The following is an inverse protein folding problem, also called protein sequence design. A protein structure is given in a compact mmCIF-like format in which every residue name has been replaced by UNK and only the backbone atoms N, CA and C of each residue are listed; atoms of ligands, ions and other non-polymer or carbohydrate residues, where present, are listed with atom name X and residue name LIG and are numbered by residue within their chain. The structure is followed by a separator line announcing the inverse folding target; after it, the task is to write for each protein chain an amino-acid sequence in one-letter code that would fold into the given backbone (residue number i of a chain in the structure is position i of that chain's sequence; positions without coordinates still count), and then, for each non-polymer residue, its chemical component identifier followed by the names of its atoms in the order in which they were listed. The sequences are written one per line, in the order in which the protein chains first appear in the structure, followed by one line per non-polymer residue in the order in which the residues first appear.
data_IF_038860590830
#
_entry.id   IF_038860590830
#
_cell.length_a   1.000
_cell.length_b   1.000
_cell.length_c   1.000
_cell.angle_alpha   90.00
_cell.angle_beta   90.00
_cell.angle_gamma   90.00
#
_symmetry.space_group_name_H-M   'P 1'
#
loop_
_entity.id
_entity.type
_entity.pdbx_description
1 polymer ?
#
# COMPACT_ATOMS: atom_id res chain seq x y z
N UNK A 1 -4.29 -28.31 6.97
CA UNK A 1 -4.50 -27.54 8.41
C UNK A 1 -2.98 -27.13 9.00
N UNK A 2 -2.17 -27.97 9.05
CA UNK A 2 -1.02 -27.77 9.41
C UNK A 2 0.05 -27.23 8.07
N UNK A 3 -0.48 -27.77 6.72
CA UNK A 3 -0.19 -26.96 5.81
C UNK A 3 -0.08 -25.09 5.94
N UNK A 4 -1.36 -24.85 6.01
CA UNK A 4 -1.50 -23.51 6.34
C UNK A 4 -0.92 -23.11 7.24
N UNK A 5 -0.99 -23.34 8.49
CA UNK A 5 0.18 -22.32 9.38
C UNK A 5 1.21 -22.46 9.36
N UNK A 6 1.91 -23.70 8.69
CA UNK A 6 3.22 -23.69 8.50
C UNK A 6 3.50 -22.89 6.93
N UNK A 7 3.01 -22.54 6.11
CA UNK A 7 2.68 -21.12 5.05
C UNK A 7 2.75 -20.38 5.89
N UNK A 8 1.80 -20.20 6.62
CA UNK A 8 1.83 -18.60 7.23
C UNK A 8 3.00 -18.45 8.07
N UNK A 9 3.52 -19.65 8.86
CA UNK A 9 5.06 -19.30 9.82
C UNK A 9 6.19 -18.87 9.22
N UNK A 10 6.44 -19.64 7.48
CA UNK A 10 7.54 -19.32 6.59
C UNK A 10 7.27 -17.98 6.37
N UNK A 11 5.96 -16.72 6.41
CA UNK A 11 5.47 -15.99 5.83
C UNK A 11 5.91 -14.54 7.45
N UNK A 12 6.12 -15.38 8.32
CA UNK A 12 6.50 -14.50 9.99
C UNK A 12 7.71 -14.57 9.91
N UNK A 13 8.57 -15.67 9.66
CA UNK A 13 10.14 -15.59 9.78
C UNK A 13 10.65 -15.06 8.56
N UNK A 14 9.76 -14.37 7.44
CA UNK A 14 10.06 -13.48 6.53
C UNK A 14 10.35 -11.84 6.84
N UNK A 15 11.36 -11.64 6.84
CA UNK A 15 11.67 -10.38 6.86
C UNK A 15 10.60 -8.99 5.42
N UNK A 16 9.81 -9.89 4.31
CA UNK A 16 9.51 -9.01 3.75
C UNK A 16 7.99 -8.96 3.92
N UNK A 17 7.48 -9.89 4.73
CA UNK A 17 5.89 -9.61 4.65
C UNK A 17 5.92 -8.56 6.09
N UNK A 18 4.86 -8.35 6.09
CA UNK A 18 4.20 -7.29 7.23
C UNK A 18 3.81 -8.32 8.32
N UNK A 19 4.43 -9.54 8.74
CA UNK A 19 4.33 -10.42 9.63
C UNK A 19 4.94 -11.10 10.34
N UNK A 20 5.12 -11.38 11.51
CA UNK A 20 6.37 -11.90 12.31
C UNK A 20 7.33 -10.58 12.41
N UNK A 21 8.40 -11.05 12.14
CA UNK A 21 9.91 -10.60 11.80
C UNK A 21 9.56 -9.31 10.81
N UNK A 22 8.58 -9.44 9.84
CA UNK A 22 9.05 -7.74 9.02
C UNK A 22 7.32 -6.92 9.30
N UNK A 23 6.68 -7.26 10.35
CA UNK A 23 6.17 -6.42 10.90
C UNK A 23 6.24 -5.13 11.07
N UNK A 24 5.36 -3.99 10.72
CA UNK A 24 5.37 -2.62 11.17
C UNK A 24 5.68 -2.33 13.00
N UNK A 25 6.10 -1.15 12.59
CA UNK A 25 6.88 -0.83 14.08
C UNK A 25 5.04 0.10 14.69
N UNK A 26 4.70 -0.29 15.49
CA UNK A 26 3.39 1.59 16.26
C UNK A 26 4.72 2.54 16.29
N UNK A 27 3.66 3.39 16.25
CA UNK A 27 4.22 5.31 16.65
C UNK A 27 5.32 5.13 17.75
N UNK A 28 4.98 4.27 18.96
CA UNK A 28 6.23 4.03 20.12
C UNK A 28 7.55 2.96 19.50
N UNK A 29 7.51 2.76 18.63
CA UNK A 29 8.63 2.28 17.65
C UNK A 29 8.98 0.74 18.27
N UNK A 30 7.58 0.25 18.75
CA UNK A 30 7.39 -1.45 19.10
C UNK A 30 6.42 -2.30 18.17
N UNK A 31 6.94 -3.06 18.01
CA UNK A 31 5.97 -3.94 17.30
C UNK A 31 5.19 -4.52 17.27
N UNK A 32 3.59 -4.80 17.41
CA UNK A 32 2.52 -5.06 17.67
C UNK A 32 1.86 -6.23 17.01
N UNK A 33 1.44 -7.47 17.10
CA UNK A 33 0.87 -8.04 16.13
C UNK A 33 -0.32 -8.88 16.21
N UNK A 34 -1.16 -9.26 15.21
CA UNK A 34 -2.81 -9.63 15.76
C UNK A 34 -2.53 -10.86 14.84
N UNK A 35 -3.12 -11.93 15.12
CA UNK A 35 -3.33 -12.86 13.87
C UNK A 35 -5.02 -13.65 14.18
N UNK A 36 -5.49 -14.47 13.09
CA UNK A 36 -6.84 -15.18 13.71
C UNK A 36 -6.39 -16.66 12.71
N UNK A 37 -7.28 -17.16 13.42
CA UNK A 37 -7.64 -18.87 12.66
C UNK A 37 -8.46 -19.28 12.36
N UNK A 38 -9.43 -19.50 11.52
CA UNK A 38 -11.01 -20.13 11.72
C UNK A 38 -10.98 -21.39 10.70
N UNK A 39 -11.56 -22.34 11.36
CA UNK A 39 -11.78 -23.05 10.05
C UNK A 39 -13.82 -22.93 10.00
N UNK A 40 -13.63 -22.89 8.46
CA UNK A 40 -14.76 -22.66 7.45
C UNK A 40 -15.61 -23.57 7.81
N UNK A 41 -15.48 -24.89 8.05
CA UNK A 41 -16.77 -26.00 7.90
C UNK A 41 -17.95 -25.66 8.30
N UNK A 42 -16.97 -25.29 10.21
CA UNK A 42 -17.82 -25.07 11.44
C UNK A 42 -17.75 -23.71 12.06
N UNK A 43 -17.14 -22.53 11.27
CA UNK A 43 -16.69 -21.48 11.59
C UNK A 43 -16.25 -21.69 12.84
N UNK A 44 -15.74 -22.44 13.63
CA UNK A 44 -14.88 -21.77 14.59
C UNK A 44 -13.60 -21.41 14.93
N UNK A 45 -13.40 -20.36 15.49
CA UNK A 45 -12.22 -19.37 15.15
C UNK A 45 -11.57 -19.19 16.26
N UNK A 46 -9.93 -18.98 16.72
CA UNK A 46 -8.95 -18.56 17.21
C UNK A 46 -8.46 -17.36 17.21
N UNK A 47 -8.09 -16.22 17.94
CA UNK A 47 -7.42 -14.89 17.63
C UNK A 47 -6.24 -14.98 19.10
N UNK A 48 -5.21 -14.35 18.62
CA UNK A 48 -4.61 -13.13 19.42
C UNK A 48 -4.41 -11.56 18.86
N UNK A 49 -4.58 -11.03 19.45
CA UNK A 49 -3.90 -9.80 19.43
C UNK A 49 -2.93 -8.41 20.51
N UNK A 50 -2.73 -7.61 19.90
CA UNK A 50 -1.42 -6.72 20.75
C UNK A 50 -0.30 -7.86 21.05
N UNK A 51 0.13 -8.62 20.77
CA UNK A 51 1.08 -9.48 21.18
C UNK A 51 2.66 -9.24 20.33
N UNK A 52 3.58 -9.14 21.41
CA UNK A 52 5.19 -9.01 21.36
C UNK A 52 6.03 -9.74 20.98
N UNK A 53 5.62 -10.69 21.75
CA UNK A 53 7.01 -11.63 21.85
C UNK A 53 6.66 -13.28 21.54
N UNK A 54 5.36 -13.14 20.84
CA UNK A 54 4.88 -14.72 20.22
C UNK A 54 5.88 -14.96 18.99
N UNK A 55 6.78 -15.47 18.33
CA UNK A 55 7.35 -15.50 17.60
C UNK A 55 6.19 -16.27 16.48
N UNK A 56 5.39 -16.88 16.20
CA UNK A 56 4.41 -17.01 15.51
C UNK A 56 2.81 -16.74 15.86
N UNK A 57 2.30 -15.56 16.27
CA UNK A 57 1.08 -15.24 16.42
C UNK A 57 0.44 -15.95 15.83
N UNK A 58 0.00 -16.76 14.38
CA UNK A 58 -0.90 -17.72 13.93
C UNK A 58 -0.71 -18.93 14.48
N UNK A 59 -0.25 -19.15 15.28
CA UNK A 59 0.32 -20.81 16.05
C UNK A 59 -0.46 -20.32 17.49
N UNK A 60 -0.32 -18.97 18.34
CA UNK A 60 -1.24 -18.43 19.19
C UNK A 60 -2.42 -18.61 18.98
N UNK A 61 -3.10 -17.94 17.90
CA UNK A 61 -4.73 -17.93 17.05
C UNK A 61 -4.85 -19.59 17.32
N UNK A 62 -3.86 -20.39 16.25
CA UNK A 62 -4.40 -21.75 16.31
C UNK A 62 -5.08 -22.59 18.03
N UNK A 63 -3.79 -22.50 19.01
CA UNK A 63 -4.07 -22.47 19.87
C UNK A 63 -5.44 -21.81 20.80
N UNK A 64 -5.40 -20.88 20.20
CA UNK A 64 -6.81 -20.73 21.37
C UNK A 64 -7.94 -21.08 20.76
N UNK A 65 -7.86 -21.29 19.34
CA UNK A 65 -9.20 -22.06 18.69
C UNK A 65 -9.28 -23.76 19.46
N UNK A 66 -7.81 -24.35 19.60
CA UNK A 66 -7.74 -25.55 20.09
C UNK A 66 -8.10 -26.02 20.64
N UNK A 67 -7.39 -24.82 22.12
CA UNK A 67 -6.81 -25.35 23.32
C UNK A 67 -7.41 -24.30 24.30
N UNK A 68 -8.32 -23.35 24.49
CA UNK A 68 -9.23 -22.83 25.16
C UNK A 68 -10.89 -22.49 24.61
N UNK A 69 -11.27 -22.12 25.69
CA UNK A 69 -12.59 -21.41 26.10
C UNK A 69 -12.92 -20.32 25.19
N UNK A 70 -12.07 -19.40 24.74
CA UNK A 70 -12.00 -18.24 24.07
C UNK A 70 -11.93 -18.35 22.54
N UNK A 71 -12.88 -17.54 22.35
CA UNK A 71 -12.13 -17.13 20.90
C UNK A 71 -11.28 -15.76 20.26
N UNK A 72 -11.14 -15.18 21.50
CA UNK A 72 -10.10 -14.29 21.35
C UNK A 72 -9.28 -14.36 22.75
N UNK A 73 -7.72 -13.63 22.37
CA UNK A 73 -7.16 -13.38 23.80
C UNK A 73 -5.81 -12.18 23.58
N UNK A 74 -5.71 -11.50 24.17
CA UNK A 74 -5.03 -10.09 23.70
C UNK A 74 -3.93 -9.29 25.02
N UNK A 75 -2.75 -9.54 24.42
CA UNK A 75 -1.74 -8.63 25.19
C UNK A 75 -0.82 -9.87 25.70
N UNK A 76 -0.72 -9.37 26.97
CA UNK A 76 -0.02 -10.62 28.08
C UNK A 76 -0.56 -11.42 28.46
N UNK A 77 -1.75 -11.81 28.50
CA UNK A 77 -2.85 -12.62 28.70
C UNK A 77 -2.83 -13.99 27.52
N UNK A 78 -2.58 -13.37 26.12
CA UNK A 78 -2.39 -14.10 25.10
C UNK A 78 -0.97 -14.75 25.06
N UNK A 79 0.31 -13.56 25.47
CA UNK A 79 1.32 -14.34 25.53
C UNK A 79 1.67 -15.44 26.80
N UNK A 80 1.14 -15.40 27.74
CA UNK A 80 0.77 -16.05 29.23
C UNK A 80 0.74 -17.54 28.53
N UNK A 81 -0.38 -17.40 27.88
CA UNK A 81 -1.22 -18.78 26.99
C UNK A 81 -0.60 -19.36 26.36
N UNK A 82 0.25 -18.23 25.41
CA UNK A 82 1.09 -18.87 24.27
C UNK A 82 2.10 -19.97 24.85
N UNK A 83 3.12 -19.21 26.02
CA UNK A 83 3.72 -19.94 26.36
C UNK A 83 3.49 -20.96 27.56
N UNK A 84 2.28 -21.44 27.95
CA UNK A 84 1.96 -22.26 28.91
C UNK A 84 1.40 -23.61 27.49
N UNK A 85 0.97 -23.05 26.32
CA UNK A 85 1.00 -23.86 25.14
C UNK A 85 2.29 -24.54 24.54
N UNK A 86 3.23 -24.08 25.55
CA UNK A 86 4.82 -24.29 24.75
C UNK A 86 4.88 -23.55 23.14
N UNK A 87 4.31 -22.58 23.03
CA UNK A 87 4.72 -21.89 21.79
C UNK A 87 5.88 -21.11 21.94
N UNK A 88 6.90 -20.66 21.00
CA UNK A 88 8.25 -20.40 21.16
C UNK A 88 8.30 -18.94 21.16
N UNK A 89 8.38 -17.92 22.76
CA UNK A 89 8.50 -16.91 22.77
C UNK A 89 10.12 -16.62 22.79
N UNK A 90 9.85 -15.39 21.25
CA UNK A 90 11.29 -14.45 21.33
C UNK A 90 11.08 -13.19 21.51
N UNK A 91 12.41 -12.62 21.80
CA UNK A 91 12.77 -11.20 22.41
C UNK A 91 12.20 -10.39 21.09
N UNK A 92 11.65 -9.14 21.60
CA UNK A 92 10.83 -8.18 20.58
C UNK A 92 11.83 -7.91 19.64
N UNK A 93 12.89 -7.51 19.83
CA UNK A 93 13.90 -7.28 18.92
C UNK A 93 14.35 -8.03 17.66
N UNK A 94 13.31 -9.48 17.47
CA UNK A 94 13.85 -10.41 16.45
C UNK A 94 12.29 -9.99 15.51
N UNK A 95 11.77 -9.25 15.96
CA UNK A 95 10.72 -8.35 14.99
C UNK A 95 11.33 -7.09 13.83
N UNK A 96 12.05 -6.81 14.79
CA UNK A 96 12.72 -5.49 14.16
C UNK A 96 14.02 -5.59 12.85
N UNK A 97 13.15 -5.07 11.49
CA UNK A 97 14.50 -4.76 10.50
C UNK A 97 14.78 -3.53 10.03
N UNK A 98 15.55 -3.02 10.07
CA UNK A 98 16.34 -1.87 9.16
C UNK A 98 15.48 -1.28 8.30
N UNK A 99 14.63 -2.18 7.63
CA UNK A 99 13.68 -1.42 6.59
C UNK A 99 12.69 -1.02 7.04
N UNK A 100 11.96 -1.76 7.79
CA UNK A 100 10.81 -1.02 8.61
C UNK A 100 11.17 -0.01 10.05
N UNK A 101 12.26 -0.38 10.25
CA UNK A 101 12.68 1.27 11.18
C UNK A 101 12.80 2.17 10.75
N UNK A 102 13.33 2.28 9.22
CA UNK A 102 13.90 3.40 8.49
C UNK A 102 12.59 4.15 7.96
N UNK A 103 11.64 3.03 7.72
CA UNK A 103 9.84 3.68 7.66
C UNK A 103 9.50 4.39 8.50
N UNK A 104 9.35 3.75 9.61
CA UNK A 104 9.11 4.44 10.89
C UNK A 104 9.52 5.66 11.14
N UNK A 105 10.89 6.08 10.74
CA UNK A 105 11.77 7.26 11.17
C UNK A 105 11.20 8.46 10.12
N UNK A 106 10.97 7.58 8.67
CA UNK A 106 10.64 8.86 7.92
C UNK A 106 9.25 9.08 7.95
N UNK A 107 8.18 8.61 8.85
CA UNK A 107 6.99 8.90 8.96
C UNK A 107 7.15 9.83 10.11
N UNK A 108 7.46 9.45 11.25
CA UNK A 108 8.07 10.04 12.43
C UNK A 108 8.65 11.48 11.67
N UNK A 109 9.39 11.77 11.47
CA UNK A 109 10.10 12.92 10.64
C UNK A 109 9.35 13.59 9.85
N UNK A 110 8.21 13.17 9.16
CA UNK A 110 7.00 13.98 8.24
C UNK A 110 6.37 14.62 9.39
N UNK A 111 6.03 14.05 10.86
CA UNK A 111 5.12 14.38 11.56
C UNK A 111 5.93 15.94 12.20
N UNK A 112 6.92 15.26 12.78
CA UNK A 112 7.80 16.97 13.15
C UNK A 112 7.55 17.87 12.21
N UNK A 113 8.47 17.74 10.92
CA UNK A 113 7.90 18.69 10.20
C UNK A 113 7.03 19.30 9.95
N UNK A 114 5.94 18.69 9.78
CA UNK A 114 4.32 19.25 10.28
C UNK A 114 4.17 20.16 11.18
N UNK A 115 4.80 19.85 12.98
CA UNK A 115 4.55 20.48 13.88
C UNK A 115 5.38 21.99 14.16
N UNK A 116 6.23 21.57 13.46
CA UNK A 116 7.56 22.95 13.56
C UNK A 116 7.02 24.15 12.71
N UNK A 117 6.04 23.79 11.60
CA UNK A 117 5.21 24.71 10.70
C UNK A 117 4.45 25.44 11.09
N UNK A 118 4.09 25.02 12.47
CA UNK A 118 2.79 25.50 12.95
C UNK A 118 2.94 26.07 14.73
N UNK A 119 4.00 26.82 14.52
CA UNK A 119 4.09 27.80 16.30
C UNK A 119 4.48 29.54 16.21
N UNK A 120 4.33 29.93 14.60
CA UNK A 120 4.19 31.27 14.90
C UNK A 120 3.25 31.91 13.84
N UNK A 121 2.22 31.38 12.93
CA UNK A 121 1.23 32.37 12.43
C UNK A 121 -0.18 32.13 13.23
N UNK A 122 -0.80 33.74 13.31
CA UNK A 122 -1.39 34.17 13.89
C UNK A 122 -3.16 34.22 13.86
N UNK A 123 -4.10 34.03 14.61
CA UNK A 123 -5.02 33.25 14.52
C UNK A 123 -6.12 34.23 13.88
N UNK A 124 -6.34 33.67 12.71
CA UNK A 124 -8.01 33.83 11.66
C UNK A 124 -8.06 32.97 10.71
N UNK A 125 -7.39 31.70 10.41
CA UNK A 125 -7.86 30.83 9.62
C UNK A 125 -8.28 29.72 9.91
N UNK A 126 -9.84 29.74 10.23
CA UNK A 126 -10.52 28.25 9.56
C UNK A 126 -10.07 27.84 8.73
N UNK A 127 -9.37 27.40 8.30
CA UNK A 127 -9.05 26.75 6.89
C UNK A 127 -8.44 25.60 7.41
N UNK A 128 -9.19 23.87 6.98
CA UNK A 128 -8.21 22.56 6.90
C UNK A 128 -7.02 22.85 6.43
N UNK A 129 -5.90 22.40 7.31
CA UNK A 129 -4.43 22.17 6.58
C UNK A 129 -4.13 21.47 5.62
N UNK A 130 -3.49 22.67 4.50
CA UNK A 130 -2.87 22.40 3.43
C UNK A 130 -2.01 22.74 4.19
N UNK A 131 -0.47 21.91 3.96
CA UNK A 131 0.80 21.81 4.20
C UNK A 131 1.43 21.68 2.63
N UNK A 132 2.28 22.19 2.18
CA UNK A 132 2.86 21.92 1.06
C UNK A 132 3.04 20.56 0.02
N UNK A 133 2.20 20.72 -0.66
CA UNK A 133 2.27 19.22 -1.60
C UNK A 133 1.85 17.92 -1.36
N UNK A 134 0.81 17.86 -1.71
CA UNK A 134 0.00 16.18 -1.79
C UNK A 134 0.51 16.16 -2.94
N UNK A 135 1.64 15.06 -2.85
CA UNK A 135 3.01 14.77 -3.91
C UNK A 135 2.05 14.15 -5.22
N UNK A 136 1.01 15.28 -6.16
CA UNK A 136 0.34 14.89 -6.96
C UNK A 136 -0.80 13.87 -7.02
N UNK A 137 -1.55 13.53 -5.42
CA UNK A 137 -2.61 12.90 -5.34
C UNK A 137 -3.78 12.43 -6.13
N UNK A 138 -4.24 11.45 -5.95
CA UNK A 138 -5.45 11.49 -6.82
C UNK A 138 -6.84 11.75 -5.65
N UNK A 139 -7.36 12.65 -6.15
CA UNK A 139 -8.15 13.24 -5.31
C UNK A 139 -9.23 13.36 -6.30
N UNK A 140 -10.41 13.47 -6.12
CA UNK A 140 -12.28 13.39 -7.63
C UNK A 140 -12.08 14.19 -8.58
N UNK A 141 -10.92 15.36 -8.18
CA UNK A 141 -10.92 16.71 -9.36
C UNK A 141 -10.05 15.84 -10.19
N UNK A 142 -9.01 15.69 -10.23
CA UNK A 142 -7.93 15.10 -11.03
C UNK A 142 -8.48 13.78 -11.38
N UNK A 143 -9.14 12.99 -10.84
CA UNK A 143 -10.11 11.72 -11.36
C UNK A 143 -10.70 12.27 -12.16
N UNK A 144 -11.55 12.91 -12.26
CA UNK A 144 -12.38 13.86 -13.22
C UNK A 144 -12.05 14.63 -14.26
N UNK A 145 -10.68 15.29 -14.26
CA UNK A 145 -9.99 15.74 -15.36
C UNK A 145 -9.47 14.76 -16.17
N UNK A 146 -9.17 13.87 -15.50
CA UNK A 146 -8.69 12.74 -16.15
C UNK A 146 -9.51 12.22 -17.38
N UNK A 147 -11.05 11.94 -16.66
CA UNK A 147 -11.92 11.55 -17.01
C UNK A 147 -12.48 12.75 -18.64
N UNK A 148 -12.83 13.71 -18.24
CA UNK A 148 -13.01 14.77 -18.89
C UNK A 148 -12.42 14.73 -20.31
N UNK A 149 -10.94 14.82 -20.24
CA UNK A 149 -10.06 15.11 -20.84
C UNK A 149 -9.94 13.38 -21.71
N UNK A 150 -9.67 12.11 -21.28
CA UNK A 150 -9.65 11.51 -22.38
C UNK A 150 -11.16 11.14 -22.97
N UNK A 151 -12.05 11.34 -22.50
CA UNK A 151 -13.11 11.11 -23.15
C UNK A 151 -13.75 11.89 -23.85
N UNK A 152 -13.61 13.15 -24.22
CA UNK A 152 -13.95 14.36 -24.83
C UNK A 152 -12.94 15.65 -25.16
N UNK A 153 -12.18 16.02 -24.42
CA UNK A 153 -11.40 16.98 -24.30
C UNK A 153 -9.92 17.07 -24.97
N UNK A 154 -9.64 16.01 -25.58
CA UNK A 154 -8.96 15.26 -26.57
C UNK A 154 -9.11 16.06 -27.99
N UNK A 155 -10.17 16.27 -28.21
CA UNK A 155 -11.01 16.39 -29.85
C UNK A 155 -10.67 17.40 -29.91
N UNK A 156 -10.16 18.51 -28.97
CA UNK A 156 -10.03 19.92 -29.05
C UNK A 156 -8.88 20.28 -29.72
N UNK A 157 -7.62 19.27 -29.41
CA UNK A 157 -6.64 19.42 -29.78
C UNK A 157 -6.43 18.95 -31.43
N UNK A 158 -5.86 19.51 -32.13
CA UNK A 158 -5.58 19.74 -33.52
C UNK A 158 -4.20 18.95 -33.91
N UNK A 159 -4.11 17.83 -34.65
CA UNK A 159 -3.33 17.07 -34.86
C UNK A 159 -2.49 16.48 -33.50
N UNK A 160 -3.58 16.06 -32.51
CA UNK A 160 -2.84 15.01 -31.25
C UNK A 160 -2.07 14.22 -32.24
N UNK A 161 -0.68 13.30 -31.66
CA UNK A 161 0.11 12.60 -31.77
C UNK A 161 0.31 11.60 -30.88
N UNK A 162 0.13 12.17 -29.52
CA UNK A 162 0.51 11.40 -28.39
C UNK A 162 0.33 12.14 -26.87
N UNK A 163 0.63 12.02 -25.84
CA UNK A 163 -0.16 11.92 -24.88
C UNK A 163 0.97 12.15 -23.78
N UNK A 164 1.91 12.86 -23.03
CA UNK A 164 2.61 12.68 -21.69
C UNK A 164 1.50 13.30 -20.33
N UNK A 165 1.94 11.82 -19.82
CA UNK A 165 1.56 12.35 -18.32
C UNK A 165 2.95 12.19 -17.16
N UNK A 166 2.75 13.46 -16.63
CA UNK A 166 3.78 13.50 -15.81
C UNK A 166 3.41 14.40 -14.85
N UNK A 167 4.01 13.89 -13.35
CA UNK A 167 4.03 14.93 -12.29
C UNK A 167 4.45 16.24 -11.97
N UNK A 168 3.35 17.06 -11.29
CA UNK A 168 4.19 18.53 -11.02
C UNK A 168 5.33 18.22 -9.86
N UNK A 169 6.33 18.99 -10.29
CA UNK A 169 7.43 18.66 -9.21
C UNK A 169 8.90 17.81 -9.45
N UNK A 170 9.49 17.47 -8.48
CA UNK A 170 10.48 16.58 -8.60
C UNK A 170 10.32 15.74 -7.80
N UNK A 171 9.21 15.32 -7.59
CA UNK A 171 9.01 14.77 -5.60
C UNK A 171 8.70 13.25 -6.32
N UNK A 172 7.36 13.58 -7.48
CA UNK A 172 6.78 12.59 -7.03
C UNK A 172 6.03 12.99 -8.88
N UNK A 173 5.80 11.47 -9.09
CA UNK A 173 4.55 11.71 -10.33
C UNK A 173 3.21 11.64 -9.87
N UNK A 174 2.69 10.66 -8.63
CA UNK A 174 1.52 10.41 -8.43
C UNK A 174 1.68 9.70 -7.24
N UNK A 175 1.55 10.32 -6.18
CA UNK A 175 1.93 9.21 -4.22
C UNK A 175 0.64 8.59 -4.49
N UNK A 176 -0.56 8.56 -4.93
CA UNK A 176 -1.95 7.43 -4.11
C UNK A 176 -3.22 8.32 -4.27
N UNK A 177 -3.83 8.03 -3.66
CA UNK A 177 -5.34 8.64 -3.76
C UNK A 177 -5.64 9.11 -2.24
N UNK A 178 -6.00 10.38 -2.65
CA UNK A 178 -6.51 11.19 -1.19
C UNK A 178 -7.22 10.20 -0.32
N UNK A 179 -7.06 9.30 0.35
CA UNK A 179 -7.74 8.71 1.52
C UNK A 179 -8.54 9.53 2.08
N UNK A 180 -8.71 10.50 2.79
CA UNK A 180 -9.26 11.44 3.44
C UNK A 180 -10.70 10.99 2.47
N UNK A 181 -11.41 10.85 1.71
CA UNK A 181 -12.74 10.94 1.16
C UNK A 181 -13.52 9.79 1.29
N UNK A 182 -12.49 8.51 1.81
CA UNK A 182 -12.61 7.35 1.53
C UNK A 182 -13.68 6.67 2.97
N UNK A 183 -13.55 7.35 4.14
CA UNK A 183 -14.52 7.03 5.32
C UNK A 183 -15.05 7.15 5.11
N UNK A 184 -16.04 8.25 4.54
CA UNK A 184 -17.31 8.91 4.32
C UNK A 184 -18.48 8.19 3.49
N UNK A 185 -17.32 6.98 2.53
CA UNK A 185 -18.67 6.75 1.80
C UNK A 185 -19.33 5.47 2.01
N UNK A 186 -20.44 5.15 1.49
CA UNK A 186 -21.04 3.94 1.47
C UNK A 186 -20.92 2.91 0.56
N UNK A 187 -21.23 1.48 0.86
CA UNK A 187 -20.62 0.69 -0.35
C UNK A 187 -21.21 0.98 -1.41
N UNK A 188 -22.62 1.51 -1.71
CA UNK A 188 -22.87 1.82 -3.08
C UNK A 188 -21.91 2.59 -3.86
N UNK A 189 -21.72 4.32 -2.99
CA UNK A 189 -20.97 4.79 -3.27
C UNK A 189 -19.27 4.45 -3.34
N UNK A 190 -18.52 4.25 -2.73
CA UNK A 190 -17.56 3.36 -3.12
C UNK A 190 -17.45 2.26 -4.11
N UNK A 191 -18.01 1.54 -4.74
CA UNK A 191 -18.10 0.60 -5.75
C UNK A 191 -18.51 1.84 -6.89
N UNK A 192 -18.93 2.65 -6.91
CA UNK A 192 -19.33 3.76 -8.05
C UNK A 192 -17.77 4.84 -8.26
N UNK A 193 -17.20 4.73 -6.84
CA UNK A 193 -15.71 5.84 -6.93
C UNK A 193 -14.71 4.57 -8.07
N UNK A 194 -15.12 3.25 -7.33
CA UNK A 194 -13.71 2.33 -7.71
C UNK A 194 -14.35 1.99 -9.56
N UNK A 195 -15.25 1.92 -9.58
CA UNK A 195 -15.36 1.93 -11.05
C UNK A 195 -15.59 2.74 -11.96
N UNK A 196 -15.51 4.04 -11.62
CA UNK A 196 -15.42 5.39 -12.24
C UNK A 196 -13.75 5.56 -12.78
N UNK A 197 -12.88 5.33 -11.18
CA UNK A 197 -11.12 4.85 -11.19
C UNK A 197 -11.12 4.12 -12.32
N UNK A 198 -11.60 3.02 -12.50
CA UNK A 198 -11.56 1.51 -13.21
C UNK A 198 -11.32 1.93 -14.92
N UNK A 199 -12.84 2.46 -14.99
CA UNK A 199 -13.37 3.19 -16.30
C UNK A 199 -12.65 4.33 -17.34
N UNK A 200 -11.97 5.29 -15.75
CA UNK A 200 -10.90 6.09 -16.43
C UNK A 200 -9.98 5.76 -16.72
N UNK A 201 -9.32 4.99 -16.08
CA UNK A 201 -7.91 3.98 -16.40
C UNK A 201 -7.59 3.18 -17.62
N UNK A 202 -9.04 2.85 -18.22
CA UNK A 202 -9.58 1.57 -19.45
C UNK A 202 -9.70 2.87 -20.59
N UNK A 203 -10.34 4.26 -20.24
CA UNK A 203 -9.76 5.19 -21.47
C UNK A 203 -8.22 5.56 -22.33
N UNK A 204 -7.61 5.74 -20.80
CA UNK A 204 -6.24 5.71 -21.09
C UNK A 204 -5.87 4.77 -21.75
N UNK A 205 -5.73 3.25 -21.56
CA UNK A 205 -5.08 2.25 -21.84
C UNK A 205 -6.16 2.03 -23.23
N UNK A 206 -7.24 2.32 -23.20
CA UNK A 206 -7.46 1.92 -24.92
C UNK A 206 -7.39 3.10 -25.69
N UNK A 207 -6.65 4.43 -25.31
CA UNK A 207 -6.53 5.67 -25.94
C UNK A 207 -5.73 5.52 -27.33
N UNK A 208 -6.37 5.86 -28.27
CA UNK A 208 -6.52 6.18 -29.76
C UNK A 208 -4.65 6.24 -30.33
N UNK A 209 -4.08 7.23 -29.51
CA UNK A 209 -2.88 7.67 -29.82
C UNK A 209 -2.01 7.30 -28.83
N UNK A 210 -0.54 6.80 -28.93
CA UNK A 210 0.39 6.35 -27.73
C UNK A 210 0.12 7.73 -26.21
N UNK A 211 0.19 7.19 -25.42
CA UNK A 211 0.43 7.80 -24.28
C UNK A 211 1.30 7.02 -22.89
N UNK A 212 2.41 7.85 -22.48
CA UNK A 212 3.43 8.05 -22.10
C UNK A 212 3.16 8.47 -20.16
N UNK A 213 3.62 7.31 -19.85
CA UNK A 213 4.34 8.04 -18.52
C UNK A 213 5.45 8.39 -18.27
N UNK A 214 5.74 9.79 -18.09
CA UNK A 214 6.91 9.76 -17.47
C UNK A 214 6.89 10.46 -16.15
N UNK A 215 7.66 9.12 -15.19
CA UNK A 215 7.36 8.60 -13.47
C UNK A 215 8.69 9.69 -13.32
N UNK A 216 8.56 11.06 -12.91
CA UNK A 216 9.38 11.90 -12.18
C UNK A 216 9.58 11.52 -10.80
N UNK A 217 9.22 10.74 -10.21
CA UNK A 217 9.30 10.23 -8.63
C UNK A 217 8.53 9.14 -8.11
N UNK A 218 8.22 9.34 -7.33
CA UNK A 218 6.62 8.50 -6.00
C UNK A 218 5.77 8.13 -7.50
N UNK A 219 5.54 7.01 -7.58
CA UNK A 219 4.05 6.45 -8.08
C UNK A 219 3.90 5.32 -7.14
N UNK A 220 2.95 5.63 -6.77
CA UNK A 220 2.08 4.43 -5.75
C UNK A 220 0.96 4.32 -5.75
N UNK A 221 0.09 3.24 -5.22
CA UNK A 221 -0.77 3.00 -5.49
C UNK A 221 -1.92 3.47 -6.74
N UNK A 222 -2.67 4.60 -6.55
CA UNK A 222 -3.68 4.94 -7.64
C UNK A 222 -2.32 5.67 -8.88
N UNK A 223 -1.16 6.26 -8.28
CA UNK A 223 -0.61 6.72 -9.33
C UNK A 223 -0.05 5.54 -10.02
N UNK A 224 0.97 4.68 -9.47
CA UNK A 224 1.13 3.32 -9.85
C UNK A 224 0.32 2.75 -10.93
N UNK A 225 -1.04 2.67 -10.49
CA UNK A 225 -1.94 2.03 -11.82
C UNK A 225 -2.36 3.00 -12.78
N UNK A 226 -2.00 4.74 -12.45
CA UNK A 226 -2.01 5.21 -13.64
C UNK A 226 -0.65 5.36 -14.52
N UNK A 227 0.16 4.70 -13.82
CA UNK A 227 1.48 4.52 -15.15
C UNK A 227 1.37 3.38 -15.84
N UNK A 228 0.83 2.61 -14.84
CA UNK A 228 0.54 1.03 -16.02
C UNK A 228 -0.67 1.27 -16.79
N UNK A 229 -1.90 2.11 -16.77
CA UNK A 229 -2.52 2.30 -18.02
C UNK A 229 -2.14 3.12 -19.39
N UNK A 230 -0.70 4.03 -19.05
CA UNK A 230 -0.79 4.49 -20.49
C UNK A 230 -0.11 3.41 -20.79
N UNK A 231 0.30 3.01 -22.24
CA UNK A 231 0.64 2.32 -23.19
C UNK A 231 2.34 2.42 -23.14
N UNK A 232 3.08 3.24 -22.46
CA UNK A 232 4.37 3.50 -21.99
C UNK A 232 4.61 4.29 -20.92
N UNK A 233 6.15 3.60 -20.25
CA UNK A 233 5.99 4.29 -19.14
C UNK A 233 7.83 4.64 -19.27
N UNK A 234 8.28 5.74 -18.93
CA UNK A 234 9.48 5.91 -18.72
C UNK A 234 9.66 6.91 -17.44
N UNK A 235 10.97 6.42 -16.59
CA UNK A 235 10.99 6.56 -15.02
C UNK A 235 12.49 7.24 -15.14
N UNK A 236 12.76 7.88 -14.15
CA UNK A 236 13.86 8.89 -13.53
C UNK A 236 14.86 7.66 -12.87
N UNK A 237 15.70 8.30 -12.51
CA UNK A 237 16.33 6.63 -11.44
C UNK A 237 15.86 7.35 -9.90
N UNK A 238 15.28 8.36 -9.58
CA UNK A 238 14.73 8.19 -8.33
C UNK A 238 13.54 7.78 -8.19
N UNK A 239 13.06 7.35 -9.47
CA UNK A 239 11.00 6.75 -9.10
C UNK A 239 11.21 5.68 -8.72
N UNK A 240 9.70 5.52 -7.54
CA UNK A 240 9.60 4.76 -6.73
C UNK A 240 8.32 3.68 -7.77
N UNK A 241 8.12 2.76 -7.42
CA UNK A 241 6.31 2.11 -7.33
C UNK A 241 6.04 1.10 -6.62
N UNK A 242 4.88 1.27 -6.18
CA UNK A 242 4.68 0.30 -5.11
C UNK A 242 2.93 0.34 -5.41
N UNK A 243 2.20 -0.90 -4.57
CA UNK A 243 0.92 -0.90 -4.47
C UNK A 243 0.62 -1.17 -3.22
N UNK A 244 0.67 0.24 -2.15
CA UNK A 244 0.88 0.46 -0.66
C UNK A 244 -0.75 -0.16 -0.11
N UNK A 245 -1.46 -0.49 -0.89
CA UNK A 245 -3.12 -0.11 -0.52
C UNK A 245 -3.09 -0.83 0.85
N UNK A 246 -2.45 -2.36 0.95
CA UNK A 246 -2.82 -3.24 2.22
C UNK A 246 -2.75 -2.86 3.46
N UNK A 247 -1.71 -1.75 3.53
CA UNK A 247 -1.04 -0.94 4.95
C UNK A 247 -2.55 -0.17 5.34
N UNK A 248 -3.73 0.18 4.33
CA UNK A 248 -4.92 0.48 4.77
C UNK A 248 -5.95 -0.32 4.86
N UNK A 249 -5.54 -1.81 4.95
CA UNK A 249 -6.90 -2.81 5.10
C UNK A 249 -7.56 -2.50 3.56
N UNK A 250 -6.83 -2.03 1.82
CA UNK A 250 -7.94 -2.36 0.73
C UNK A 250 -6.57 -3.00 0.08
N UNK A 251 -7.13 -3.07 -1.10
CA UNK A 251 -6.34 -3.54 -2.08
C UNK A 251 -6.33 -3.02 -3.45
N UNK A 252 -5.23 -2.70 -4.56
CA UNK A 252 -5.38 -1.49 -5.77
C UNK A 252 -6.78 -1.66 -6.46
N UNK A 253 -7.21 -0.85 -6.24
CA UNK A 253 -8.66 -0.28 -6.44
C UNK A 253 -8.80 0.10 -8.12
N UNK A 254 -7.70 0.50 -9.24
CA UNK A 254 -8.17 1.34 -10.60
C UNK A 254 -7.45 -0.05 -11.43
N UNK A 255 -7.31 -0.96 -11.19
CA UNK A 255 -6.92 -2.34 -12.31
C UNK A 255 -5.27 -2.91 -11.92
N UNK A 256 -4.93 -2.45 -10.98
CA UNK A 256 -3.41 -2.74 -10.52
C UNK A 256 -3.24 -4.47 -9.84
N UNK A 257 -4.50 -5.12 -9.89
CA UNK A 257 -4.50 -6.29 -9.16
C UNK A 257 -4.30 -7.06 -10.68
N UNK A 258 -4.62 -6.15 -11.98
CA UNK A 258 -4.80 -6.95 -12.96
C UNK A 258 -3.39 -6.30 -14.12
N UNK A 259 -2.93 -5.32 -13.98
CA UNK A 259 -1.82 -4.93 -14.95
C UNK A 259 -0.49 -5.30 -14.04
N UNK A 260 -0.40 -5.33 -13.31
CA UNK A 260 0.82 -5.34 -12.47
C UNK A 260 1.11 -6.90 -12.67
N UNK A 261 0.33 -8.01 -12.43
CA UNK A 261 0.76 -9.05 -12.79
C UNK A 261 1.00 -9.28 -14.52
N UNK A 262 0.26 -9.02 -15.55
CA UNK A 262 0.60 -8.62 -16.58
C UNK A 262 2.21 -8.13 -17.16
N UNK A 263 2.80 -7.16 -16.63
CA UNK A 263 3.56 -6.58 -16.53
C UNK A 263 5.21 -6.98 -16.45
N UNK A 264 4.84 -7.41 -15.07
CA UNK A 264 6.12 -8.15 -13.56
C UNK A 264 5.68 -9.83 -13.51
N UNK A 265 4.57 -10.36 -14.24
CA UNK A 265 4.72 -11.66 -13.92
C UNK A 265 3.58 -12.58 -12.53
N UNK A 266 2.74 -12.26 -12.51
CA UNK A 266 2.39 -13.02 -10.91
C UNK A 266 3.28 -13.28 -9.35
N UNK A 267 4.05 -14.21 -9.69
CA UNK A 267 4.78 -13.88 -7.99
C UNK A 267 4.95 -12.65 -7.87
N UNK A 268 5.62 -11.77 -8.37
CA UNK A 268 6.44 -10.86 -8.00
C UNK A 268 5.18 -9.25 -7.36
N UNK A 269 4.36 -9.53 -8.71
CA UNK A 269 3.15 -8.87 -8.34
C UNK A 269 2.39 -9.15 -6.70
N UNK A 270 2.48 -9.67 -6.75
CA UNK A 270 1.80 -10.74 -5.44
C UNK A 270 2.43 -10.20 -4.18
N UNK A 271 3.99 -10.56 -4.15
CA UNK A 271 4.61 -10.58 -3.42
C UNK A 271 4.46 -8.92 -3.12
N UNK A 272 4.80 -8.15 -4.38
CA UNK A 272 4.63 -6.57 -3.57
C UNK A 272 3.32 -6.21 -3.56
N UNK A 273 2.32 -6.51 -3.68
CA UNK A 273 0.83 -6.03 -3.43
C UNK A 273 0.41 -6.93 -2.17
N UNK A 274 0.92 -8.12 -1.32
CA UNK A 274 0.99 -8.18 0.25
C UNK A 274 1.67 -7.77 0.97
N UNK A 275 2.96 -7.21 0.78
CA UNK A 275 3.97 -6.65 1.03
C UNK A 275 3.65 -5.09 1.22
N UNK A 276 3.08 -4.38 0.66
CA UNK A 276 3.26 -3.05 -0.15
C UNK A 276 4.25 -2.44 0.02
N UNK A 277 5.30 -3.27 -0.20
CA UNK A 277 6.68 -3.01 -0.71
C UNK A 277 6.64 -1.67 -1.97
N UNK A 278 8.00 -1.41 -2.19
CA UNK A 278 8.16 -0.17 -3.40
C UNK A 278 9.33 -0.93 -3.70
N UNK A 279 9.45 -0.60 -5.37
CA UNK A 279 11.06 -0.78 -5.91
C UNK A 279 11.16 0.08 -6.73
N UNK A 280 12.82 0.42 -6.71
CA UNK A 280 13.27 1.34 -7.50
C UNK A 280 13.49 1.11 -8.95
N UNK A 281 13.64 2.13 -9.60
CA UNK A 281 13.35 2.48 -11.11
C UNK A 281 14.33 1.11 -11.93
N UNK A 282 15.52 1.00 -11.10
CA UNK A 282 16.50 -0.45 -11.70
C UNK A 282 15.30 -1.46 -11.50
N UNK A 283 14.75 -2.42 -10.40
CA UNK A 283 14.33 -3.57 -10.63
C UNK A 283 13.20 -3.35 -11.50
N UNK A 284 12.48 -2.16 -11.52
CA UNK A 284 11.13 -2.06 -12.38
C UNK A 284 11.55 -1.96 -13.94
N UNK A 285 12.84 -1.71 -14.09
CA UNK A 285 13.63 -1.89 -15.28
C UNK A 285 13.50 -3.23 -15.60
N UNK A 286 14.38 -4.13 -14.57
CA UNK A 286 14.49 -5.87 -14.76
C UNK A 286 13.51 -6.12 -14.44
N UNK A 287 11.89 -6.05 -14.30
CA UNK A 287 11.05 -7.00 -13.84
C UNK A 287 9.80 -6.56 -15.16
N UNK A 288 10.74 -5.34 -16.30
CA UNK A 288 9.66 -4.91 -17.58
C UNK A 288 8.50 -3.93 -17.00
N UNK A 289 7.91 -3.83 -15.49
CA UNK A 289 7.83 -2.74 -15.20
C UNK A 289 7.92 -1.33 -15.90
N UNK A 290 8.44 -0.62 -16.28
CA UNK A 290 9.35 0.06 -16.87
C UNK A 290 10.15 -0.31 -18.37
N UNK A 291 9.65 -0.01 -19.96
CA UNK A 291 10.37 -0.48 -20.69
C UNK A 291 11.67 0.22 -20.69
N UNK A 292 12.21 1.67 -20.60
CA UNK A 292 13.27 2.38 -20.51
C UNK A 292 13.33 2.94 -19.11
N UNK A 293 14.63 3.28 -18.69
CA UNK A 293 14.69 3.86 -17.41
C UNK A 293 16.18 4.92 -18.44
N UNK A 294 16.16 6.33 -17.77
CA UNK A 294 16.71 7.03 -18.21
C UNK A 294 17.62 8.23 -16.94
N UNK A 295 18.34 8.98 -17.01
CA UNK A 295 18.99 9.86 -16.69
C UNK A 295 17.61 11.11 -16.61
N UNK A 296 17.54 12.19 -15.64
CA UNK A 296 17.10 13.33 -15.74
C UNK A 296 17.77 14.64 -16.34
#
# INVERSE_FOLDING_TARGET
MDAVEKSIQFMEDSPLFNAGKGAVFTHEGRNEMDASFMYGKDQNAGAVGGVTNIKHPISAARAVLEKSEHVMMAGKGAEQFAEMQGLEIVDPSYFKTERRWNSLQRILKSETDKIELSEDDDKDKKHGTVGPKALNAINAGVMQGLNDWFSSGYKEVSNLKGVIITGSGEKAFVAGADIKGFTTLNVAEAQQMSKFGQDTYFLIENFHVPVLAAVNGYALGGGCELAMACHMRVASENALFGQPEVNLGLIPGYGGTQRLPQLIGKAKAMELTLTGDTIGAVEALQLGLVPHAQQP
#
